data_IF_006026999459
#
_entry.id   IF_006026999459
#
_cell.length_a   1.000
_cell.length_b   1.000
_cell.length_c   1.000
_cell.angle_alpha   90.00
_cell.angle_beta   90.00
_cell.angle_gamma   90.00
#
_symmetry.space_group_name_H-M   'P 1'
#
loop_
_entity.id
_entity.type
_entity.pdbx_description
1 polymer ?
#
# COMPACT_ATOMS: atom_id res chain seq x y z
N UNK A 1 14.29 4.92 -3.20
CA UNK A 1 14.50 3.47 -3.90
C UNK A 1 15.55 3.43 -5.12
N UNK A 2 16.89 4.20 -5.04
CA UNK A 2 17.58 4.28 -5.90
C UNK A 2 18.53 3.29 -5.64
N UNK A 3 18.69 2.68 -4.02
CA UNK A 3 19.83 1.97 -3.90
C UNK A 3 19.15 0.26 -4.26
N UNK A 4 18.22 -0.09 -4.54
CA UNK A 4 17.49 -0.83 -5.17
C UNK A 4 18.17 -0.98 -6.68
N UNK A 5 18.26 -0.14 -7.75
CA UNK A 5 18.23 0.15 -8.95
C UNK A 5 19.51 -1.25 -9.86
N UNK A 6 20.59 -1.56 -8.91
CA UNK A 6 21.51 -2.17 -9.27
C UNK A 6 21.17 -3.28 -8.94
N UNK A 7 20.39 -3.61 -8.18
CA UNK A 7 19.78 -5.78 -7.89
C UNK A 7 18.62 -5.31 -9.28
N UNK A 8 18.01 -4.29 -8.88
CA UNK A 8 16.63 -4.86 -9.81
C UNK A 8 17.78 -4.66 -11.31
N UNK A 9 18.73 -4.44 -11.85
CA UNK A 9 18.74 -4.39 -13.07
C UNK A 9 19.20 -5.48 -13.79
N UNK A 10 19.43 -6.64 -12.65
CA UNK A 10 20.37 -8.28 -12.86
C UNK A 10 19.02 -8.90 -12.58
N UNK A 11 17.70 -8.88 -11.48
CA UNK A 11 16.73 -9.62 -10.87
C UNK A 11 15.32 -9.71 -12.13
N UNK A 12 15.45 -8.37 -12.39
CA UNK A 12 14.27 -7.35 -12.90
C UNK A 12 14.29 -6.62 -13.81
N UNK A 13 14.80 -6.97 -14.91
CA UNK A 13 15.50 -5.44 -15.79
C UNK A 13 13.89 -4.89 -16.49
N UNK A 14 13.03 -5.73 -16.76
CA UNK A 14 11.93 -4.85 -17.32
C UNK A 14 11.56 -3.94 -16.16
N UNK A 15 12.09 -3.79 -14.86
CA UNK A 15 11.54 -2.97 -13.21
C UNK A 15 12.72 -1.55 -13.90
N UNK A 16 13.50 -1.06 -14.73
CA UNK A 16 14.49 0.13 -15.28
C UNK A 16 13.87 1.26 -15.09
N UNK A 17 12.28 2.00 -14.87
CA UNK A 17 12.57 2.82 -14.96
C UNK A 17 11.55 3.35 -12.89
N UNK A 18 12.44 1.74 -12.33
CA UNK A 18 11.11 1.78 -11.35
C UNK A 18 11.68 2.60 -10.16
N UNK A 19 12.93 2.86 -10.16
CA UNK A 19 14.07 3.84 -9.55
C UNK A 19 13.80 5.23 -9.88
N UNK A 20 13.31 6.07 -10.42
CA UNK A 20 13.26 7.15 -10.82
C UNK A 20 12.73 7.98 -10.18
N UNK A 21 13.18 9.11 -9.92
CA UNK A 21 12.08 9.79 -9.16
C UNK A 21 11.61 11.12 -9.93
N UNK A 22 9.96 11.00 -10.06
CA UNK A 22 8.90 11.56 -10.81
C UNK A 22 8.38 12.91 -9.73
N UNK A 23 9.20 12.84 -8.59
CA UNK A 23 8.57 13.68 -7.85
C UNK A 23 8.10 15.59 -8.08
N UNK A 24 8.75 15.89 -9.01
CA UNK A 24 8.99 17.45 -9.37
C UNK A 24 8.25 17.33 -10.47
N UNK A 25 8.04 16.28 -11.71
CA UNK A 25 6.82 16.44 -12.54
C UNK A 25 5.44 16.34 -11.78
N UNK A 26 5.21 15.20 -11.12
CA UNK A 26 4.14 15.16 -10.79
C UNK A 26 3.58 16.45 -9.62
N UNK A 27 4.63 17.15 -8.91
CA UNK A 27 4.45 18.24 -8.37
C UNK A 27 4.15 19.12 -9.23
N UNK A 28 4.23 19.27 -10.50
CA UNK A 28 4.24 20.54 -11.45
C UNK A 28 3.06 20.34 -12.36
N UNK A 29 3.11 19.03 -12.64
CA UNK A 29 1.51 18.43 -12.87
C UNK A 29 0.36 18.80 -12.34
N UNK A 30 0.11 18.38 -11.13
CA UNK A 30 -0.68 18.64 -9.83
C UNK A 30 -1.19 20.07 -9.94
N UNK A 31 -0.27 20.91 -9.59
CA UNK A 31 -0.16 22.27 -9.52
C UNK A 31 -0.21 23.19 -10.62
N UNK A 32 -0.13 22.71 -11.95
CA UNK A 32 -0.98 23.13 -13.15
C UNK A 32 -2.57 22.58 -13.77
N UNK A 33 -3.17 21.97 -13.02
CA UNK A 33 -4.26 21.32 -12.50
C UNK A 33 -5.34 21.71 -11.65
N UNK A 34 -4.58 22.68 -10.59
CA UNK A 34 -5.38 22.75 -9.37
C UNK A 34 -5.71 21.76 -8.27
N UNK A 35 -4.93 20.95 -8.47
CA UNK A 35 -4.48 19.22 -7.26
C UNK A 35 -3.99 19.72 -6.54
N UNK A 36 -4.03 18.86 -5.45
CA UNK A 36 -2.60 18.80 -4.47
C UNK A 36 -2.03 17.72 -4.76
N UNK A 37 -0.49 17.80 -4.23
CA UNK A 37 0.16 16.91 -4.20
C UNK A 37 0.94 16.31 -3.00
N UNK A 38 0.97 15.06 -2.68
CA UNK A 38 1.30 14.39 -1.17
C UNK A 38 2.08 13.36 -1.52
N UNK A 39 3.42 13.35 -0.72
CA UNK A 39 4.33 12.45 -0.79
C UNK A 39 4.29 11.69 0.16
N UNK A 40 4.18 10.49 0.14
CA UNK A 40 4.65 9.36 1.45
C UNK A 40 6.28 9.70 1.69
N UNK A 41 6.37 9.83 2.59
CA UNK A 41 8.00 9.38 3.13
C UNK A 41 8.58 8.29 3.52
N UNK A 42 9.44 8.15 3.15
CA UNK A 42 10.64 7.05 3.26
C UNK A 42 10.27 6.27 4.22
N UNK A 43 10.32 7.25 5.48
CA UNK A 43 10.40 6.24 6.79
C UNK A 43 9.05 5.11 7.23
N UNK A 44 7.95 5.59 6.06
CA UNK A 44 7.03 4.80 5.90
C UNK A 44 7.13 3.24 5.38
N UNK A 45 7.62 3.81 4.22
CA UNK A 45 8.49 2.55 3.71
C UNK A 45 9.56 1.06 4.63
N UNK A 46 10.18 2.28 5.05
CA UNK A 46 11.21 1.56 6.21
C UNK A 46 10.57 0.52 7.26
N UNK A 47 9.43 1.74 8.07
CA UNK A 47 8.59 0.97 8.77
C UNK A 47 7.63 -0.44 8.72
N UNK A 48 7.25 0.04 7.29
CA UNK A 48 6.65 -1.22 6.91
C UNK A 48 7.44 -2.40 6.74
N UNK A 49 8.48 -2.05 5.38
CA UNK A 49 9.36 -3.58 5.54
C UNK A 49 10.15 -4.14 6.64
N UNK A 50 10.14 -3.22 8.01
CA UNK A 50 10.37 -3.78 9.03
C UNK A 50 9.13 -4.93 10.04
N UNK A 51 7.94 -4.00 9.39
CA UNK A 51 6.51 -5.09 9.81
C UNK A 51 6.69 -6.38 9.31
N UNK A 52 6.78 -6.25 8.11
CA UNK A 52 6.73 -7.20 7.15
C UNK A 52 7.56 -8.70 7.53
N UNK A 53 8.98 -7.75 7.87
CA UNK A 53 10.14 -8.51 8.08
C UNK A 53 9.49 -9.25 9.18
N UNK A 54 9.44 -8.58 10.33
CA UNK A 54 8.85 -9.39 11.68
C UNK A 54 7.66 -10.47 11.61
N UNK A 55 7.35 -10.08 10.26
CA UNK A 55 5.98 -11.57 10.18
C UNK A 55 6.73 -12.43 9.23
N UNK A 56 7.74 -12.88 9.02
CA UNK A 56 8.31 -13.56 8.40
C UNK A 56 8.04 -13.61 6.48
N UNK A 57 8.15 -12.50 5.80
CA UNK A 57 7.81 -12.04 4.84
C UNK A 57 8.75 -12.76 4.22
N UNK A 58 8.42 -13.77 2.70
CA UNK A 58 9.32 -14.01 2.29
C UNK A 58 10.04 -13.00 1.28
N UNK A 59 11.50 -13.34 0.34
CA UNK A 59 12.11 -12.25 -0.47
C UNK A 59 10.61 -11.94 -1.31
N UNK A 60 10.89 -10.32 -1.19
CA UNK A 60 9.93 -9.49 -2.37
C UNK A 60 11.26 -8.33 -3.07
N UNK A 61 10.34 -7.53 -3.76
CA UNK A 61 10.67 -6.65 -4.81
C UNK A 61 10.05 -5.28 -3.43
N UNK A 62 9.55 -4.83 -3.20
CA UNK A 62 8.65 -3.93 -2.75
C UNK A 62 7.17 -4.02 -2.08
N UNK A 63 7.03 -3.68 -0.97
CA UNK A 63 5.65 -3.77 -0.82
C UNK A 63 3.93 -3.15 -1.78
N UNK A 64 2.71 -3.68 -1.41
CA UNK A 64 1.79 -2.93 -2.51
C UNK A 64 1.66 -1.58 -2.36
N UNK A 65 1.43 -1.00 -3.28
CA UNK A 65 1.06 0.41 -3.14
C UNK A 65 -0.33 0.70 -2.11
N UNK A 66 -1.45 -0.44 -2.13
CA UNK A 66 -1.89 -0.38 -1.12
C UNK A 66 -1.76 -0.57 0.45
N UNK A 67 -0.74 -1.20 0.91
CA UNK A 67 -0.33 -1.58 1.62
C UNK A 67 0.40 -0.22 2.53
N UNK A 68 1.18 0.49 1.37
CA UNK A 68 1.69 1.76 1.83
C UNK A 68 1.12 2.95 2.49
N UNK A 69 -0.06 3.01 0.98
CA UNK A 69 -1.57 3.92 2.01
C UNK A 69 -1.96 3.05 3.07
N UNK A 70 -2.09 2.22 3.93
CA UNK A 70 -2.35 1.54 4.80
C UNK A 70 -1.62 2.36 5.93
N UNK A 71 -0.57 1.60 5.72
CA UNK A 71 1.05 2.04 6.75
C UNK A 71 0.87 3.93 7.16
N UNK A 72 0.92 4.76 6.00
CA UNK A 72 1.10 5.64 6.18
C UNK A 72 0.18 6.59 6.75
N UNK A 73 -1.41 6.34 6.76
CA UNK A 73 -2.34 6.61 7.21
C UNK A 73 -2.94 5.93 8.70
N UNK A 74 -1.81 4.98 9.00
CA UNK A 74 -1.94 4.55 10.76
C UNK A 74 -0.52 5.07 11.36
N UNK A 75 0.36 5.65 10.59
CA UNK A 75 1.63 6.19 11.51
C UNK A 75 1.23 7.84 11.47
N UNK A 76 0.49 8.25 10.67
CA UNK A 76 -0.01 9.72 10.79
C UNK A 76 -1.18 10.18 11.71
N UNK A 77 -0.27 11.06 12.91
CA UNK A 77 -0.89 11.20 14.13
C UNK A 77 -2.59 12.24 13.82
N UNK A 78 -2.65 12.46 12.36
CA UNK A 78 -3.97 13.43 12.37
C UNK A 78 -5.33 12.15 11.99
N UNK A 79 -5.18 10.87 11.84
CA UNK A 79 -5.55 9.71 11.77
C UNK A 79 -5.87 9.03 13.06
N UNK A 80 -5.08 9.24 14.13
CA UNK A 80 -4.64 7.91 15.19
C UNK A 80 -6.09 7.66 15.91
N UNK A 81 -7.31 8.47 15.76
CA UNK A 81 -8.76 8.11 16.08
C UNK A 81 -9.41 7.85 15.11
N UNK A 82 -9.10 7.78 13.63
CA UNK A 82 -9.90 7.62 12.60
C UNK A 82 -10.10 5.87 12.52
N UNK A 83 -11.21 5.41 12.05
CA UNK A 83 -11.04 4.19 11.59
C UNK A 83 -11.43 3.74 10.07
N UNK A 84 -10.44 2.86 9.88
CA UNK A 84 -9.88 2.95 8.30
C UNK A 84 -10.82 1.67 7.63
N UNK A 85 -11.48 1.88 6.53
CA UNK A 85 -12.16 1.21 5.84
C UNK A 85 -11.87 0.44 4.82
N UNK A 86 -11.39 -0.35 4.60
CA UNK A 86 -10.66 -1.16 3.35
C UNK A 86 -11.87 -2.04 2.20
N UNK A 87 -12.05 -0.75 1.18
CA UNK A 87 -12.89 -1.48 0.30
C UNK A 87 -12.25 -2.03 -0.90
N UNK A 88 -12.67 -2.71 -1.85
CA UNK A 88 -12.00 -3.51 -3.03
C UNK A 88 -10.53 -3.83 -2.68
N UNK A 89 -10.28 -3.79 -2.00
CA UNK A 89 -8.26 -4.57 -1.32
C UNK A 89 -8.61 -5.59 -1.26
N UNK A 90 -6.93 -6.45 -1.85
CA UNK A 90 -6.92 -7.52 -2.15
C UNK A 90 -5.15 -8.04 -1.88
N UNK A 91 -4.48 -9.00 -1.49
CA UNK A 91 -3.64 -9.36 -1.52
C UNK A 91 -3.19 -10.19 -3.14
N UNK A 92 -3.54 -9.64 -4.41
CA UNK A 92 -3.48 -10.09 -5.88
C UNK A 92 -2.59 -9.44 -6.79
N UNK A 93 -1.57 -10.13 -7.73
CA UNK A 93 -1.44 -9.05 -9.25
C UNK A 93 -0.27 -9.68 -9.43
N UNK A 94 0.97 -8.70 -9.26
CA UNK A 94 2.49 -8.60 -9.45
C UNK A 94 3.09 -9.34 -8.16
N UNK A 95 4.16 -10.80 -8.54
CA UNK A 95 4.75 -11.71 -7.49
C UNK A 95 6.19 -10.53 -7.31
N UNK A 96 6.23 -9.30 -7.51
CA UNK A 96 7.13 -8.85 -6.44
C UNK A 96 6.68 -8.39 -5.26
N UNK A 97 5.90 -8.86 -4.88
CA UNK A 97 4.88 -8.15 -3.53
C UNK A 97 4.91 -9.21 -2.86
N UNK A 98 5.24 -8.78 -1.69
CA UNK A 98 4.58 -9.71 -0.33
C UNK A 98 3.40 -10.04 0.71
N UNK A 99 2.36 -10.87 -0.59
CA UNK A 99 0.93 -10.70 -0.36
C UNK A 99 0.72 -11.43 0.38
N UNK A 100 1.15 -12.21 0.81
CA UNK A 100 1.07 -13.45 2.05
C UNK A 100 1.18 -12.43 3.26
N UNK A 101 2.34 -12.14 3.39
CA UNK A 101 2.76 -11.32 4.78
C UNK A 101 2.49 -9.86 4.84
N UNK A 102 1.69 -9.20 3.75
CA UNK A 102 0.82 -8.54 3.48
C UNK A 102 -0.60 -8.23 4.39
N UNK A 103 -1.10 -9.38 3.92
CA UNK A 103 -2.63 -10.29 4.78
C UNK A 103 -2.52 -10.46 6.21
N UNK A 104 -1.42 -11.34 6.69
CA UNK A 104 -1.20 -10.99 8.09
C UNK A 104 -0.92 -9.97 8.84
N UNK A 105 -0.28 -8.69 7.76
CA UNK A 105 -0.24 -7.50 8.65
C UNK A 105 -1.72 -6.90 8.69
N UNK A 106 -2.09 -6.53 8.06
CA UNK A 106 -3.47 -6.41 7.68
C UNK A 106 -4.73 -7.11 8.79
N UNK A 107 -4.55 -7.98 8.61
CA UNK A 107 -5.38 -9.11 9.74
C UNK A 107 -4.91 -8.83 11.35
N UNK A 108 -3.45 -8.45 11.56
CA UNK A 108 -3.17 -7.71 12.79
C UNK A 108 -3.91 -6.43 12.83
N UNK A 109 -4.19 -5.64 11.79
CA UNK A 109 -4.55 -4.50 12.14
C UNK A 109 -6.16 -4.55 12.31
N UNK A 110 -6.95 -5.26 11.71
CA UNK A 110 -8.36 -5.89 11.77
C UNK A 110 -8.24 -6.28 13.22
N UNK A 111 -7.93 -7.39 13.67
CA UNK A 111 -7.91 -7.30 15.41
C UNK A 111 -7.52 -6.30 16.33
N UNK A 112 -6.44 -5.32 16.11
CA UNK A 112 -6.34 -4.00 16.68
C UNK A 112 -7.60 -2.86 16.81
N UNK A 113 -8.51 -3.63 15.85
CA UNK A 113 -9.67 -2.77 15.70
C UNK A 113 -9.29 -1.41 14.85
N UNK A 114 -8.33 -1.17 14.37
CA UNK A 114 -7.88 -0.05 13.58
C UNK A 114 -8.47 0.02 11.93
N UNK A 115 -8.67 -1.25 11.83
CA UNK A 115 -8.90 -1.30 10.40
C UNK A 115 -10.09 -2.20 10.35
N UNK A 116 -10.69 -1.88 9.21
CA UNK A 116 -12.01 -2.94 9.08
C UNK A 116 -12.27 -3.26 7.57
N UNK A 117 -12.42 -4.38 7.04
CA UNK A 117 -12.81 -4.87 5.81
C UNK A 117 -14.42 -4.35 5.54
N UNK A 118 -14.82 -3.64 4.80
CA UNK A 118 -15.67 -3.10 4.19
C UNK A 118 -16.36 -4.81 3.32
N UNK A 119 -17.33 -5.28 4.32
CA UNK A 119 -18.04 -6.58 3.62
C UNK A 119 -18.89 -6.23 2.30
N UNK A 120 -19.22 -6.72 1.77
CA UNK A 120 -20.11 -6.29 0.28
C UNK A 120 -21.64 -6.29 1.07
N UNK A 121 -22.50 -5.12 1.80
CA UNK A 121 -23.23 -4.87 1.36
C UNK A 121 -24.56 -5.17 0.49
N UNK A 122 -24.79 -6.69 0.40
CA UNK A 122 -26.02 -7.24 -0.05
C UNK A 122 -25.83 -7.71 -1.48
N UNK A 123 -24.98 -8.89 -1.97
CA UNK A 123 -25.84 -9.50 -2.95
C UNK A 123 -27.48 -10.13 -3.05
N UNK A 124 -27.91 -10.08 -1.55
CA UNK A 124 -28.65 -11.27 -1.17
C UNK A 124 -30.25 -10.25 -1.00
N UNK A 125 -30.52 -8.87 -1.00
CA UNK A 125 -31.37 -8.10 -1.37
C UNK A 125 -32.27 -7.58 -2.12
N UNK A 126 -31.42 -7.35 -3.38
CA UNK A 126 -32.05 -6.72 -4.47
C UNK A 126 -32.75 -7.47 -5.83
N UNK A 127 -33.54 -8.58 -5.46
CA UNK A 127 -34.81 -9.46 -6.48
C UNK A 127 -35.41 -9.90 -5.32
N UNK A 128 -36.86 -8.80 -4.49
CA UNK A 128 -38.40 -9.45 -4.50
C UNK A 128 -38.94 -8.62 -5.01
N UNK A 129 -39.21 -7.93 -6.01
CA UNK A 129 -40.46 -7.06 -6.60
C UNK A 129 -41.54 -8.05 -6.98
N UNK A 130 -42.44 -8.01 -6.13
CA UNK A 130 -43.59 -8.43 -6.49
C UNK A 130 -44.66 -7.70 -7.46
#
# INVERSE_FOLDING_TARGET
FGELKPQLAISHPELDDFCDDYTDGFATFATANGKQHRIIHSDVHTALDAALLALEAEPYVVPSSGMVVIQALLADPRHAEDTIILAGFGHSGWDGHPFEAERRLVDRYIASGRVMRLQPLFASSLSQGT
#
